data_IF_711100613124
#
_entry.id   IF_711100613124
#
_cell.length_a   1.000
_cell.length_b   1.000
_cell.length_c   1.000
_cell.angle_alpha   90.00
_cell.angle_beta   90.00
_cell.angle_gamma   90.00
#
_symmetry.space_group_name_H-M   'P 1'
#
loop_
_entity.id
_entity.type
_entity.pdbx_description
1 polymer ?
#
# COMPACT_ATOMS: atom_id res chain seq x y z
N UNK A 1 45.25 14.76 -27.68
CA UNK A 1 43.79 15.07 -27.84
C UNK A 1 42.99 14.65 -26.55
N UNK A 2 42.01 15.62 -26.46
CA UNK A 2 41.14 15.41 -25.07
C UNK A 2 40.99 14.00 -24.20
N UNK A 3 40.56 14.33 -22.96
CA UNK A 3 39.34 13.62 -22.37
C UNK A 3 39.15 12.56 -22.25
N UNK A 4 39.13 11.44 -21.60
CA UNK A 4 37.80 10.86 -20.68
C UNK A 4 38.23 10.44 -19.40
N UNK A 5 37.92 11.12 -18.29
CA UNK A 5 37.77 10.30 -17.16
C UNK A 5 36.60 9.62 -17.14
N UNK A 6 36.88 8.28 -17.00
CA UNK A 6 36.29 7.36 -16.36
C UNK A 6 35.86 7.31 -15.28
N UNK A 7 34.86 8.19 -15.01
CA UNK A 7 33.97 8.08 -13.38
C UNK A 7 32.98 7.32 -13.86
N UNK A 8 33.17 5.92 -13.18
CA UNK A 8 32.44 4.70 -13.04
C UNK A 8 31.57 4.69 -12.34
N UNK A 9 30.35 5.90 -12.40
CA UNK A 9 28.92 6.27 -11.17
C UNK A 9 28.30 5.01 -11.07
N UNK A 10 28.68 4.41 -9.99
CA UNK A 10 27.73 3.35 -9.70
C UNK A 10 26.38 3.55 -10.18
N UNK A 11 25.25 3.10 -10.90
CA UNK A 11 23.87 2.92 -10.46
C UNK A 11 23.21 2.49 -10.07
N UNK A 12 23.13 2.67 -8.81
CA UNK A 12 22.60 2.03 -7.53
C UNK A 12 21.48 1.15 -8.35
N UNK A 13 21.08 -0.10 -8.66
CA UNK A 13 19.79 -0.72 -8.99
C UNK A 13 19.19 -0.78 -7.31
N UNK A 14 18.61 0.41 -6.35
CA UNK A 14 17.83 0.70 -5.91
C UNK A 14 16.51 0.05 -6.53
N UNK A 15 15.86 -1.36 -6.11
CA UNK A 15 15.13 -1.98 -5.78
C UNK A 15 14.11 -1.41 -5.75
N UNK A 16 13.36 -0.40 -6.10
CA UNK A 16 12.42 0.66 -5.48
C UNK A 16 11.09 -0.68 -5.58
N UNK A 17 10.98 -1.75 -4.28
CA UNK A 17 9.94 -2.08 -4.07
C UNK A 17 8.75 -0.78 -4.63
N UNK A 18 8.59 -0.79 -5.14
CA UNK A 18 7.23 0.45 -5.63
C UNK A 18 6.35 0.01 -4.35
N UNK A 19 6.08 0.30 -3.94
CA UNK A 19 5.16 0.14 -2.62
C UNK A 19 3.56 0.46 -3.49
N UNK A 20 3.22 -1.02 -4.25
CA UNK A 20 1.95 -1.03 -5.02
C UNK A 20 0.85 -1.66 -4.20
N UNK A 21 0.32 -0.31 -3.46
CA UNK A 21 -0.75 -0.54 -2.58
C UNK A 21 -2.25 -1.20 -3.28
N UNK A 22 -2.11 -1.56 -4.60
CA UNK A 22 -2.83 -2.66 -5.03
C UNK A 22 -2.92 -4.00 -4.57
N UNK A 23 -1.38 -4.41 -3.98
CA UNK A 23 -0.85 -5.49 -3.79
C UNK A 23 -1.46 -6.04 -2.49
N UNK A 24 -1.79 -4.94 -1.68
CA UNK A 24 -2.43 -4.88 -0.22
C UNK A 24 -3.38 -5.88 -0.09
N UNK A 25 -3.83 -6.75 0.68
CA UNK A 25 -5.36 -7.45 0.99
C UNK A 25 -6.08 -6.95 0.68
N UNK A 26 -7.63 -7.32 0.03
CA UNK A 26 -8.28 -6.48 -0.17
C UNK A 26 -9.55 -7.17 0.82
N UNK A 27 -10.27 -5.79 1.55
CA UNK A 27 -11.38 -6.21 2.67
C UNK A 27 -12.69 -5.82 2.13
N UNK A 28 -13.50 -6.56 2.33
CA UNK A 28 -15.11 -5.90 2.24
C UNK A 28 -15.85 -5.14 3.06
N UNK A 29 -15.99 -4.27 2.82
CA UNK A 29 -16.66 -3.33 4.00
C UNK A 29 -18.30 -3.02 3.42
N UNK A 30 -18.92 -3.86 4.78
CA UNK A 30 -20.50 -3.28 4.50
C UNK A 30 -21.43 -2.17 5.16
N UNK A 31 -22.17 -1.35 4.32
CA UNK A 31 -22.68 -0.30 5.04
C UNK A 31 -23.93 0.06 4.83
N UNK A 32 -24.49 0.61 6.02
CA UNK A 32 -25.99 0.67 6.02
C UNK A 32 -27.24 -0.18 5.97
N UNK A 33 -28.29 -0.11 6.29
CA UNK A 33 -29.15 -1.36 6.46
C UNK A 33 -30.06 -1.78 5.36
N UNK A 34 -29.35 -1.09 4.27
CA UNK A 34 -29.58 -2.02 3.10
C UNK A 34 -27.62 -2.95 2.84
N UNK A 35 -26.90 -3.34 3.35
CA UNK A 35 -25.86 -4.30 3.73
C UNK A 35 -25.10 -3.54 2.12
N UNK A 36 -25.26 -2.47 1.86
CA UNK A 36 -24.24 -2.08 0.68
C UNK A 36 -22.85 -2.72 0.97
N UNK A 37 -21.72 -3.46 -0.09
CA UNK A 37 -21.13 -3.97 -0.04
C UNK A 37 -19.72 -2.91 -0.97
N UNK A 38 -18.87 -2.65 -0.38
CA UNK A 38 -17.79 -2.23 -0.89
C UNK A 38 -16.08 -2.70 -0.53
N UNK A 39 -15.41 -3.25 -1.44
CA UNK A 39 -14.05 -4.13 -1.59
C UNK A 39 -13.18 -2.73 -1.83
N UNK A 40 -12.52 -2.90 -0.88
CA UNK A 40 -11.20 -1.86 -0.44
C UNK A 40 -9.81 -2.39 0.48
N UNK A 41 -9.20 -1.88 -0.46
CA UNK A 41 -7.53 -2.24 -0.24
C UNK A 41 -7.27 -1.97 1.09
N UNK A 42 -6.53 -2.96 2.06
CA UNK A 42 -6.44 -2.83 3.52
C UNK A 42 -5.52 -1.58 3.71
N UNK A 43 -4.30 -1.71 2.76
CA UNK A 43 -3.72 -0.32 3.23
C UNK A 43 -4.09 0.70 2.75
N UNK A 44 -4.44 0.65 1.69
CA UNK A 44 -5.66 2.33 1.56
C UNK A 44 -6.89 2.87 2.19
N UNK A 45 -7.14 1.72 2.86
CA UNK A 45 -8.37 1.92 4.20
C UNK A 45 -7.73 2.35 5.48
N UNK A 46 -6.82 1.90 5.67
CA UNK A 46 -5.42 2.20 6.74
C UNK A 46 -4.75 3.83 7.11
N UNK A 47 -4.51 3.95 5.57
CA UNK A 47 -4.16 5.12 5.25
C UNK A 47 -4.89 6.38 5.21
N UNK A 48 -6.14 6.34 4.70
CA UNK A 48 -7.54 7.52 4.76
C UNK A 48 -7.80 7.50 5.75
N UNK A 49 -7.91 6.67 7.16
CA UNK A 49 -8.81 7.02 8.05
C UNK A 49 -8.01 6.23 9.30
N UNK A 50 -7.42 6.99 10.46
CA UNK A 50 -7.11 6.42 11.68
C UNK A 50 -8.02 5.54 12.32
N UNK A 51 -9.56 5.63 12.09
CA UNK A 51 -11.25 4.73 12.75
C UNK A 51 -10.23 3.61 11.64
N UNK A 52 -10.29 3.07 10.90
CA UNK A 52 -10.08 2.04 9.55
C UNK A 52 -8.58 1.61 10.18
N UNK A 53 -7.91 2.43 10.78
CA UNK A 53 -6.86 1.53 11.09
C UNK A 53 -6.41 0.77 12.14
N UNK A 54 -6.93 1.61 13.34
CA UNK A 54 -7.71 1.27 14.65
C UNK A 54 -8.09 -0.66 14.32
N UNK A 55 -8.81 -0.42 13.67
CA UNK A 55 -10.23 -1.57 13.56
C UNK A 55 -8.88 -2.96 12.64
N UNK A 56 -8.36 -2.66 12.00
CA UNK A 56 -7.47 -3.19 11.30
C UNK A 56 -6.08 -3.68 12.18
N UNK A 57 -5.27 -2.74 12.71
CA UNK A 57 -4.58 -3.44 13.94
C UNK A 57 -5.04 -3.63 14.94
N UNK A 58 -6.10 -3.79 15.45
CA UNK A 58 -6.68 -4.52 16.88
C UNK A 58 -6.87 -5.80 16.73
N UNK A 59 -6.57 -6.58 15.44
CA UNK A 59 -7.20 -7.92 14.90
C UNK A 59 -8.60 -7.95 14.95
N UNK A 60 -9.33 -7.22 13.98
CA UNK A 60 -11.01 -7.49 13.82
C UNK A 60 -11.18 -8.41 13.29
N UNK A 61 -11.75 -9.44 13.84
CA UNK A 61 -12.04 -10.93 13.53
C UNK A 61 -13.57 -10.67 12.65
N UNK A 62 -13.18 -11.34 11.35
CA UNK A 62 -14.66 -11.27 10.64
C UNK A 62 -15.59 -12.57 11.27
N UNK A 63 -16.76 -11.94 11.22
CA UNK A 63 -17.86 -12.52 11.65
C UNK A 63 -18.41 -13.75 10.22
#
# INVERSE_FOLDING_TARGET
MQETGSREGGTLDEDFEVDNIYTSPVVKVVVGSLNQEFYVHKRRMAEVSPFFKACLSAGMMEQ
#
